data_IF_363867667151
#
_entry.id   IF_363867667151
#
_cell.length_a   1.000
_cell.length_b   1.000
_cell.length_c   1.000
_cell.angle_alpha   90.00
_cell.angle_beta   90.00
_cell.angle_gamma   90.00
#
_symmetry.space_group_name_H-M   'P 1'
#
loop_
_entity.id
_entity.type
_entity.pdbx_description
1 polymer ?
#
# COMPACT_ATOMS: atom_id res chain seq x y z
N UNK A 1 21.92 54.99 9.30
CA UNK A 1 21.25 54.20 8.75
C UNK A 1 21.97 53.13 7.79
N UNK A 2 23.21 52.44 8.59
CA UNK A 2 24.19 51.21 8.07
C UNK A 2 23.10 50.20 8.68
N UNK A 3 23.10 50.09 10.39
CA UNK A 3 22.49 49.05 10.92
C UNK A 3 21.65 48.16 10.76
N UNK A 4 20.53 49.20 9.93
CA UNK A 4 19.40 48.46 9.69
C UNK A 4 19.30 47.77 8.19
N UNK A 5 20.32 48.12 7.49
CA UNK A 5 20.60 47.48 6.53
C UNK A 5 21.17 46.68 6.32
N UNK A 6 22.19 46.01 7.49
CA UNK A 6 22.86 44.97 7.66
C UNK A 6 21.78 43.88 8.55
N UNK A 7 20.95 44.21 9.05
CA UNK A 7 19.73 43.52 9.98
C UNK A 7 19.30 42.76 8.94
N UNK A 8 18.60 43.65 7.81
CA UNK A 8 17.87 43.66 6.78
C UNK A 8 18.54 42.16 5.72
N UNK A 9 19.66 42.68 5.52
CA UNK A 9 20.58 41.46 4.40
C UNK A 9 20.69 40.13 5.49
N UNK A 10 21.02 40.33 6.43
CA UNK A 10 21.07 39.42 7.53
C UNK A 10 19.61 38.34 7.12
N UNK A 11 18.69 38.92 7.74
CA UNK A 11 17.56 37.97 7.84
C UNK A 11 16.99 37.70 6.34
N UNK A 12 17.53 38.36 5.31
CA UNK A 12 17.51 37.89 4.25
C UNK A 12 18.16 36.32 3.85
N UNK A 13 19.01 36.70 4.38
CA UNK A 13 20.06 35.47 3.79
C UNK A 13 19.58 33.79 5.36
N UNK A 14 19.04 34.74 6.11
CA UNK A 14 18.11 33.25 6.79
C UNK A 14 17.07 33.18 6.22
N UNK A 15 16.51 33.79 5.62
CA UNK A 15 15.28 33.47 5.16
C UNK A 15 15.81 32.02 3.57
N UNK A 16 16.72 32.34 2.86
CA UNK A 16 17.25 31.80 1.87
C UNK A 16 18.02 30.65 2.10
N UNK A 17 18.38 30.42 3.44
CA UNK A 17 18.59 28.90 4.04
C UNK A 17 17.98 27.79 4.16
N UNK A 18 16.60 28.21 3.62
CA UNK A 18 15.93 26.68 3.90
C UNK A 18 16.39 25.62 2.93
N UNK A 19 16.97 24.59 3.70
CA UNK A 19 17.67 23.17 3.42
C UNK A 19 15.87 22.53 3.41
N UNK A 20 15.26 22.87 2.65
CA UNK A 20 14.43 21.67 2.32
C UNK A 20 15.45 20.36 2.16
N UNK A 21 14.73 18.96 3.33
CA UNK A 21 15.18 17.83 3.10
C UNK A 21 15.01 17.32 2.16
N UNK A 22 16.03 17.44 0.98
CA UNK A 22 15.69 16.47 -0.43
C UNK A 22 15.58 14.87 0.08
N UNK A 23 14.81 14.50 -0.15
CA UNK A 23 14.29 12.78 0.17
C UNK A 23 15.53 12.10 -0.74
N UNK A 24 16.80 12.12 -0.25
CA UNK A 24 17.56 11.05 -1.25
C UNK A 24 17.68 9.38 -0.86
N UNK A 25 17.82 8.33 -2.22
CA UNK A 25 17.93 7.45 -2.01
C UNK A 25 18.92 7.43 -2.09
N UNK A 26 19.72 7.39 -1.05
CA UNK A 26 21.20 7.14 -1.06
C UNK A 26 21.64 5.71 -1.35
N UNK A 27 20.90 4.62 -1.23
CA UNK A 27 21.63 3.19 -2.10
C UNK A 27 19.94 2.53 -2.20
N UNK A 28 21.04 1.55 -3.64
CA UNK A 28 19.72 0.78 -4.25
C UNK A 28 20.75 -0.34 -4.36
N UNK A 29 20.31 -1.37 -5.24
CA UNK A 29 20.13 -3.00 -5.74
C UNK A 29 19.10 -3.30 -6.54
N UNK A 30 20.07 -3.48 -8.24
CA UNK A 30 19.09 -4.25 -8.52
C UNK A 30 19.35 -5.62 -8.96
N UNK A 31 18.50 -6.65 -7.66
CA UNK A 31 18.32 -7.63 -7.49
C UNK A 31 18.04 -8.39 -8.48
N UNK A 32 18.48 -9.01 -9.46
CA UNK A 32 18.04 -9.83 -10.86
C UNK A 32 18.01 -11.95 -9.67
N UNK A 33 16.87 -11.76 -9.23
CA UNK A 33 16.17 -12.83 -8.08
C UNK A 33 15.32 -13.23 -8.12
N UNK A 34 16.23 -14.55 -9.17
CA UNK A 34 14.99 -16.38 -9.43
C UNK A 34 14.66 -16.18 -10.61
N UNK A 35 14.35 -17.48 -11.01
CA UNK A 35 14.53 -18.09 -12.47
C UNK A 35 13.14 -19.37 -12.21
N UNK A 36 12.63 -19.89 -13.70
CA UNK A 36 11.99 -20.59 -13.57
C UNK A 36 12.77 -21.87 -14.32
N UNK A 37 13.04 -23.16 -13.93
CA UNK A 37 13.29 -24.33 -14.19
C UNK A 37 12.48 -25.24 -14.81
N UNK A 38 12.36 -25.38 -16.42
CA UNK A 38 11.15 -26.52 -16.88
C UNK A 38 11.59 -27.67 -17.49
N UNK A 39 10.69 -28.66 -17.20
CA UNK A 39 11.13 -29.47 -18.36
C UNK A 39 9.91 -29.89 -18.43
N UNK A 40 9.46 -31.20 -19.77
CA UNK A 40 8.18 -31.44 -19.99
C UNK A 40 7.07 -31.77 -19.07
N UNK A 41 7.69 -32.12 -17.90
CA UNK A 41 6.40 -32.55 -16.61
C UNK A 41 6.13 -31.78 -15.58
N UNK A 42 7.14 -30.81 -15.36
CA UNK A 42 7.05 -30.09 -14.43
C UNK A 42 8.17 -28.58 -14.28
N UNK A 43 7.77 -27.68 -14.02
CA UNK A 43 8.10 -26.61 -13.50
C UNK A 43 8.67 -26.60 -12.34
N UNK A 44 9.41 -25.50 -12.28
CA UNK A 44 9.74 -25.14 -10.47
C UNK A 44 10.24 -23.38 -10.77
N UNK A 45 9.22 -22.46 -10.19
CA UNK A 45 9.89 -21.26 -10.19
C UNK A 45 10.60 -20.96 -8.57
N UNK A 46 11.78 -20.19 -8.56
CA UNK A 46 12.16 -20.23 -7.60
C UNK A 46 13.05 -18.48 -7.25
N UNK A 47 13.35 -17.95 -6.09
CA UNK A 47 13.87 -16.83 -6.54
C UNK A 47 15.25 -16.77 -5.36
N UNK A 48 16.25 -16.34 -5.50
CA UNK A 48 16.87 -16.33 -4.82
C UNK A 48 16.56 -15.10 -3.65
N UNK A 49 17.01 -15.54 -2.30
CA UNK A 49 16.69 -15.34 -1.13
C UNK A 49 17.51 -13.56 -0.84
N UNK A 50 16.65 -12.52 -0.93
CA UNK A 50 16.40 -11.06 -0.72
C UNK A 50 16.44 -11.30 0.91
N UNK A 51 17.85 -11.11 1.38
CA UNK A 51 17.93 -10.88 3.32
C UNK A 51 17.29 -9.36 3.46
N UNK A 52 17.54 -8.57 2.76
CA UNK A 52 16.69 -7.37 2.67
C UNK A 52 15.15 -7.21 2.45
N UNK A 53 14.72 -8.36 2.24
CA UNK A 53 13.26 -8.86 1.61
C UNK A 53 12.64 -8.94 3.83
N UNK A 54 12.93 -7.60 4.51
CA UNK A 54 12.16 -8.19 5.63
C UNK A 54 10.92 -7.77 5.92
N UNK A 55 10.41 -7.50 6.76
CA UNK A 55 9.23 -6.89 7.93
C UNK A 55 8.76 -5.46 6.72
N UNK A 56 7.80 -5.01 6.76
CA UNK A 56 7.33 -3.72 6.12
C UNK A 56 8.00 -2.54 6.97
N UNK A 57 8.82 -1.68 6.16
CA UNK A 57 9.58 -0.68 6.76
C UNK A 57 8.69 0.76 6.71
N UNK A 58 8.81 1.08 7.71
CA UNK A 58 7.44 2.41 8.29
C UNK A 58 8.13 3.62 8.52
N UNK A 59 8.09 4.44 8.08
CA UNK A 59 8.31 6.46 8.57
C UNK A 59 7.23 7.29 7.79
N UNK A 60 6.61 7.72 9.40
CA UNK A 60 5.34 8.56 9.22
C UNK A 60 4.56 7.91 8.23
N UNK A 61 3.89 8.65 7.21
CA UNK A 61 3.35 8.36 6.48
C UNK A 61 3.74 6.93 4.74
N UNK A 62 5.03 7.24 5.30
CA UNK A 62 5.59 6.14 3.87
C UNK A 62 6.08 4.48 4.72
N UNK A 63 5.78 3.74 3.76
CA UNK A 63 5.97 2.38 4.29
C UNK A 63 6.78 1.59 2.24
N UNK A 64 7.83 1.11 3.07
CA UNK A 64 8.16 0.27 1.89
C UNK A 64 8.35 -1.40 2.23
N UNK A 65 7.79 -2.03 1.53
CA UNK A 65 8.25 -3.65 1.59
C UNK A 65 8.83 -4.12 0.06
N UNK A 66 9.96 -4.57 0.63
CA UNK A 66 10.97 -4.95 0.11
C UNK A 66 10.68 -6.53 -0.60
N UNK A 67 11.63 -7.24 -1.75
CA UNK A 67 11.44 -8.53 -1.82
C UNK A 67 10.18 -9.03 -2.99
N UNK A 68 10.84 -10.17 -3.47
CA UNK A 68 10.19 -10.42 -5.14
C UNK A 68 8.53 -10.93 -5.02
N UNK A 69 8.40 -11.54 -3.15
CA UNK A 69 6.93 -11.97 -3.38
C UNK A 69 6.45 -10.57 -2.32
N UNK A 70 6.69 -9.92 -2.69
CA UNK A 70 5.69 -8.81 -1.99
C UNK A 70 4.34 -9.36 -2.30
N UNK A 71 3.46 -9.20 -1.41
CA UNK A 71 1.86 -9.33 -1.96
C UNK A 71 1.30 -8.29 -2.15
N UNK A 72 0.11 -8.22 -3.14
CA UNK A 72 -0.40 -6.69 -3.52
C UNK A 72 -0.59 -6.05 -2.32
N UNK A 73 -0.37 -4.74 -2.15
CA UNK A 73 0.06 -3.75 -1.01
C UNK A 73 -1.23 -3.05 -1.43
N UNK A 74 -2.33 -2.64 -0.31
CA UNK A 74 -3.32 -1.84 -0.55
C UNK A 74 -2.75 -0.74 0.05
N UNK A 75 -2.59 0.78 -1.06
CA UNK A 75 -2.46 2.00 -0.54
C UNK A 75 -4.04 2.56 -0.25
N UNK A 76 -3.74 2.77 0.83
CA UNK A 76 -4.93 3.47 2.07
C UNK A 76 -4.31 5.33 1.54
N UNK A 77 -5.96 5.71 1.47
CA UNK A 77 -6.07 6.84 0.40
C UNK A 77 -6.20 7.83 1.69
N UNK A 78 -5.96 9.14 1.41
CA UNK A 78 -5.76 10.02 2.54
C UNK A 78 -8.09 10.66 2.75
N UNK A 79 -8.19 9.93 4.27
CA UNK A 79 -9.71 10.26 4.73
C UNK A 79 -10.31 9.14 3.92
N UNK A 80 -9.95 8.02 3.73
CA UNK A 80 -10.72 6.83 3.56
C UNK A 80 -10.46 5.88 4.89
N UNK A 81 -11.47 5.15 5.19
CA UNK A 81 -11.49 4.56 6.01
C UNK A 81 -10.94 3.55 6.00
N UNK A 82 -10.54 2.67 7.28
CA UNK A 82 -9.20 1.56 7.37
C UNK A 82 -10.57 0.34 7.37
N UNK A 83 -9.84 0.01 5.83
CA UNK A 83 -10.81 -1.51 5.13
C UNK A 83 -10.28 -2.74 6.41
N UNK A 84 -11.00 -3.93 6.86
CA UNK A 84 -10.48 -4.64 7.77
C UNK A 84 -11.23 -6.00 7.49
N UNK A 85 -10.34 -7.13 7.55
CA UNK A 85 -10.82 -8.39 7.32
C UNK A 85 -10.62 -9.47 8.50
N UNK A 86 -11.27 -9.87 9.24
CA UNK A 86 -11.50 -11.06 9.84
C UNK A 86 -12.51 -12.31 10.08
N UNK A 87 -11.41 -13.37 10.57
CA UNK A 87 -12.32 -14.61 10.23
C UNK A 87 -13.98 -14.43 11.22
N UNK A 88 -15.06 -14.87 10.69
CA UNK A 88 -15.95 -15.25 11.28
C UNK A 88 -16.72 -16.64 11.90
N UNK A 89 -17.69 -17.11 11.23
CA UNK A 89 -18.07 -18.52 11.04
C UNK A 89 -17.09 -19.70 10.29
N UNK A 90 -17.01 -20.69 10.46
CA UNK A 90 -16.57 -21.63 9.30
C UNK A 90 -16.52 -21.40 8.32
N UNK A 91 -15.74 -21.00 7.18
CA UNK A 91 -16.01 -20.87 6.09
C UNK A 91 -16.43 -19.21 5.48
N UNK A 92 -16.26 -18.33 6.34
CA UNK A 92 -16.71 -17.07 6.39
C UNK A 92 -15.76 -15.86 6.89
N UNK A 93 -15.55 -14.87 6.49
CA UNK A 93 -15.49 -13.89 6.77
C UNK A 93 -16.12 -12.73 6.64
N UNK A 94 -15.68 -11.96 8.01
CA UNK A 94 -16.09 -10.22 8.07
C UNK A 94 -15.47 -9.53 7.65
N UNK A 95 -15.88 -8.19 6.55
CA UNK A 95 -15.26 -6.96 6.05
C UNK A 95 -15.88 -5.83 6.66
N UNK A 96 -14.96 -5.17 7.10
CA UNK A 96 -15.16 -3.61 7.72
C UNK A 96 -14.62 -2.62 7.66
N UNK A 97 -15.10 -1.39 8.27
CA UNK A 97 -14.50 -0.17 7.92
C UNK A 97 -14.15 0.44 9.08
N UNK A 98 -13.61 1.25 9.53
CA UNK A 98 -13.32 1.97 10.63
C UNK A 98 -12.15 3.41 10.10
N UNK A 99 -13.27 4.75 10.29
CA UNK A 99 -14.42 5.06 11.21
C UNK A 99 -15.76 4.88 9.79
N UNK A 100 -17.08 4.79 10.15
CA UNK A 100 -18.33 4.58 9.01
C UNK A 100 -18.10 5.91 8.29
N UNK A 101 -17.13 6.13 7.48
CA UNK A 101 -17.11 7.33 6.79
C UNK A 101 -18.21 7.42 5.92
N UNK A 102 -19.50 8.36 5.59
CA UNK A 102 -20.03 8.27 3.98
C UNK A 102 -19.76 8.06 2.73
N UNK A 103 -20.62 7.92 1.94
CA UNK A 103 -20.39 7.71 0.72
C UNK A 103 -19.38 6.85 0.33
N UNK A 104 -18.50 6.31 1.18
CA UNK A 104 -17.89 4.56 0.78
C UNK A 104 -18.41 3.37 0.14
N UNK A 105 -18.48 2.90 -1.16
CA UNK A 105 -18.84 1.58 -1.26
C UNK A 105 -17.69 0.41 -1.14
N UNK A 106 -18.19 -0.67 -0.89
CA UNK A 106 -17.42 -1.97 -0.80
C UNK A 106 -17.17 -2.24 -2.40
N UNK A 107 -15.92 -2.32 -3.06
CA UNK A 107 -15.87 -2.79 -4.56
C UNK A 107 -15.37 -4.12 -4.33
N UNK A 108 -15.30 -4.80 -5.34
CA UNK A 108 -14.97 -6.44 -5.40
C UNK A 108 -14.31 -6.88 -6.87
N UNK A 109 -13.17 -7.66 -6.95
CA UNK A 109 -12.71 -8.09 -7.83
C UNK A 109 -12.11 -9.99 -7.90
N UNK A 110 -11.93 -10.63 -8.64
CA UNK A 110 -11.21 -11.96 -8.97
C UNK A 110 -9.97 -11.79 -9.26
N UNK A 111 -9.56 -10.93 -10.16
CA UNK A 111 -8.23 -10.80 -10.21
C UNK A 111 -7.55 -8.67 -10.08
N UNK A 112 -6.45 -9.01 -10.13
CA UNK A 112 -5.83 -7.97 -10.29
C UNK A 112 -5.40 -7.69 -10.89
N UNK A 113 -4.78 -8.73 -12.33
CA UNK A 113 -4.25 -8.26 -13.53
C UNK A 113 -5.33 -9.15 -14.96
N UNK A 114 -5.75 -8.37 -15.42
CA UNK A 114 -6.48 -7.67 -15.50
C UNK A 114 -7.05 -7.20 -14.31
N UNK A 115 -7.35 -5.72 -13.59
CA UNK A 115 -8.27 -5.62 -12.46
C UNK A 115 -9.87 -5.36 -13.25
N UNK A 116 -11.21 -5.89 -12.88
CA UNK A 116 -12.06 -5.75 -13.20
C UNK A 116 -13.18 -5.44 -11.75
N UNK A 117 -13.11 -4.40 -11.33
CA UNK A 117 -13.80 -3.85 -9.90
C UNK A 117 -15.44 -3.96 -10.37
N UNK A 118 -16.40 -4.60 -9.38
CA UNK A 118 -17.37 -3.68 -9.41
C UNK A 118 -18.17 -4.17 -7.62
N UNK A 119 -18.88 -2.92 -7.63
CA UNK A 119 -19.54 -2.98 -6.17
C UNK A 119 -20.30 -3.90 -5.96
N UNK A 120 -19.74 -4.33 -4.85
CA UNK A 120 -20.14 -5.53 -3.69
C UNK A 120 -22.01 -5.60 -3.84
N UNK A 121 -22.52 -6.51 -3.65
CA UNK A 121 -24.06 -6.43 -3.43
C UNK A 121 -24.67 -5.79 -2.08
N UNK A 122 -23.56 -5.92 -1.53
CA UNK A 122 -23.89 -4.65 0.62
C UNK A 122 -23.10 -3.72 -0.03
N UNK A 123 -23.32 -2.93 -0.66
CA UNK A 123 -23.21 -1.39 -1.30
C UNK A 123 -22.42 -0.67 -0.08
N UNK A 124 -22.67 0.16 0.81
CA UNK A 124 -22.31 0.49 1.72
C UNK A 124 -23.26 0.19 2.86
N UNK A 125 -23.12 -1.25 3.54
CA UNK A 125 -23.42 -1.90 4.48
C UNK A 125 -22.01 -2.26 5.13
N UNK A 126 -21.97 -1.97 6.30
CA UNK A 126 -20.89 -2.21 7.06
C UNK A 126 -21.01 -2.28 8.59
N UNK A 127 -20.60 -3.48 9.49
CA UNK A 127 -19.73 -4.63 8.31
C UNK A 127 -20.49 -5.57 7.56
N UNK A 128 -19.92 -6.85 7.03
CA UNK A 128 -20.15 -7.07 6.16
C UNK A 128 -20.08 -8.81 5.92
N UNK A 129 -20.74 -9.80 6.30
CA UNK A 129 -20.23 -11.58 6.04
C UNK A 129 -20.03 -11.98 4.96
N UNK A 130 -19.13 -12.50 4.11
CA UNK A 130 -18.84 -13.57 3.06
C UNK A 130 -18.82 -14.46 3.07
N UNK A 131 -18.76 -15.68 2.37
CA UNK A 131 -18.11 -17.01 2.55
C UNK A 131 -17.42 -16.77 1.56
N UNK A 132 -16.10 -17.84 2.40
CA UNK A 132 -14.63 -17.80 2.40
C UNK A 132 -14.56 -18.99 0.59
N UNK A 133 -14.11 -18.10 -0.47
CA UNK A 133 -14.35 -19.55 -1.54
C UNK A 133 -12.79 -20.12 -1.77
N UNK A 134 -12.44 -21.02 -2.35
CA UNK A 134 -11.66 -21.51 -2.73
C UNK A 134 -10.59 -20.65 -3.71
N UNK A 135 -10.78 -19.17 -4.12
CA UNK A 135 -10.28 -18.97 -5.32
C UNK A 135 -10.34 -17.60 -4.43
N UNK A 136 -9.24 -16.27 -3.91
CA UNK A 136 -8.77 -15.38 -3.67
C UNK A 136 -9.85 -14.47 -4.24
N UNK A 137 -10.66 -13.54 -3.86
CA UNK A 137 -11.24 -12.61 -4.10
C UNK A 137 -10.92 -11.48 -3.28
N UNK A 138 -10.29 -10.37 -4.29
CA UNK A 138 -9.91 -8.86 -3.47
C UNK A 138 -11.18 -8.09 -3.13
N UNK A 139 -10.75 -6.67 -2.33
CA UNK A 139 -11.93 -5.69 -2.12
C UNK A 139 -11.14 -4.73 -1.97
N UNK A 140 -11.70 -3.64 -1.72
CA UNK A 140 -11.33 -2.17 -1.79
C UNK A 140 -12.75 -1.18 -1.45
N UNK A 141 -12.29 -0.20 -0.69
CA UNK A 141 -13.75 0.77 -0.66
C UNK A 141 -13.15 1.49 -1.61
N UNK A 142 -14.15 2.09 -2.73
CA UNK A 142 -14.17 3.01 -3.38
C UNK A 142 -15.00 4.44 -3.17
N UNK A 143 -14.67 5.48 -2.91
CA UNK A 143 -15.33 7.05 -3.31
C UNK A 143 -16.04 7.11 -4.72
N UNK A 144 -17.42 6.97 -4.76
CA UNK A 144 -17.95 7.15 -6.18
C UNK A 144 -17.83 8.55 -6.44
#
# INVERSE_FOLDING_TARGET
MTTRLVLLVLGAWCLALRADAQYSIDWFKFAGGGGTSTNAQFALSGTIGQHDAGQTMTNGQFSVTGGFWALPQAVQVEGAPLLTIAPAAPGSATISWTPNTPGFVLQETWSLTPANWTNSLSGSTNPVSFSTAAAAKYFRLRKP
#
